data_IF_776838078714
#
_entry.id   IF_776838078714
#
_cell.length_a   1.000
_cell.length_b   1.000
_cell.length_c   1.000
_cell.angle_alpha   90.00
_cell.angle_beta   90.00
_cell.angle_gamma   90.00
#
_symmetry.space_group_name_H-M   'P 1'
#
loop_
_entity.id
_entity.type
_entity.pdbx_description
1 polymer ?
#
# COMPACT_ATOMS: atom_id res chain seq x y z
N UNK A 1 -10.27 68.59 16.49
CA UNK A 1 -11.29 68.12 16.16
C UNK A 1 -11.63 67.11 14.93
N UNK A 2 -11.67 65.62 15.59
CA UNK A 2 -13.04 65.66 14.83
C UNK A 2 -13.14 64.98 13.44
N UNK A 3 -12.50 63.76 13.48
CA UNK A 3 -13.72 62.72 13.65
C UNK A 3 -14.58 62.48 12.39
N UNK A 4 -14.57 60.72 11.72
CA UNK A 4 -15.52 59.75 11.16
C UNK A 4 -15.76 60.40 10.00
N UNK A 5 -16.34 58.88 9.46
CA UNK A 5 -16.84 58.76 8.13
C UNK A 5 -16.62 58.95 6.47
N UNK A 6 -15.85 57.76 6.36
CA UNK A 6 -16.59 56.32 5.99
C UNK A 6 -17.69 56.65 4.72
N UNK A 7 -17.73 55.52 3.79
CA UNK A 7 -18.34 54.90 2.52
C UNK A 7 -18.52 55.27 1.11
N UNK A 8 -18.29 53.87 0.48
CA UNK A 8 -19.29 54.31 -0.66
C UNK A 8 -18.62 54.81 -2.12
N UNK A 9 -17.83 53.50 -2.92
CA UNK A 9 -18.59 53.24 -4.30
C UNK A 9 -18.34 53.87 -5.68
N UNK A 10 -18.10 52.80 -6.77
CA UNK A 10 -18.02 52.68 -8.01
C UNK A 10 -16.33 52.62 -8.52
N UNK A 11 -16.31 51.63 -9.24
CA UNK A 11 -15.93 50.72 -10.06
C UNK A 11 -15.49 51.26 -11.17
N UNK A 12 -14.23 50.48 -12.15
CA UNK A 12 -14.25 50.90 -13.25
C UNK A 12 -12.89 50.06 -13.27
N UNK A 13 -13.05 48.68 -14.08
CA UNK A 13 -12.58 47.63 -14.99
C UNK A 13 -11.36 48.15 -15.72
N UNK A 14 -10.38 47.40 -15.19
CA UNK A 14 -9.43 46.93 -16.06
C UNK A 14 -8.79 45.55 -16.23
N UNK A 15 -9.22 44.63 -17.06
CA UNK A 15 -8.15 43.65 -17.57
C UNK A 15 -7.90 43.14 -16.90
N UNK A 16 -8.01 41.41 -16.78
CA UNK A 16 -7.37 40.17 -17.10
C UNK A 16 -5.61 40.26 -16.63
N UNK A 17 -5.44 39.43 -15.77
CA UNK A 17 -4.50 38.37 -15.97
C UNK A 17 -5.02 37.60 -14.52
N UNK A 18 -4.62 36.22 -14.47
CA UNK A 18 -4.94 35.15 -12.87
C UNK A 18 -3.43 35.04 -12.66
N UNK A 19 -3.21 35.53 -11.55
CA UNK A 19 -2.26 35.66 -10.49
C UNK A 19 -2.83 33.95 -10.22
N UNK A 20 -1.96 32.99 -11.13
CA UNK A 20 -1.81 31.63 -10.76
C UNK A 20 -0.28 32.15 -9.92
N UNK A 21 -0.23 32.12 -9.00
CA UNK A 21 1.11 31.88 -8.44
C UNK A 21 1.74 30.10 -8.39
N UNK A 22 2.18 29.92 -9.53
CA UNK A 22 2.66 29.00 -10.16
C UNK A 22 3.78 28.13 -8.71
N UNK A 23 3.93 27.33 -8.32
CA UNK A 23 4.83 27.35 -7.52
C UNK A 23 5.98 26.53 -8.71
N UNK A 24 6.79 27.60 -8.75
CA UNK A 24 7.98 27.46 -9.46
C UNK A 24 8.85 25.91 -8.66
N UNK A 25 8.63 24.99 -9.56
CA UNK A 25 9.26 23.90 -9.22
C UNK A 25 11.13 24.28 -9.60
N UNK A 26 11.91 25.21 -8.46
CA UNK A 26 12.81 25.57 -8.12
C UNK A 26 14.07 24.61 -8.41
N UNK A 27 14.93 24.58 -9.52
CA UNK A 27 16.00 23.76 -9.54
C UNK A 27 16.44 22.85 -8.25
N UNK A 28 16.15 21.72 -8.01
CA UNK A 28 16.67 21.39 -7.24
C UNK A 28 18.29 21.15 -7.40
N UNK A 29 19.34 21.83 -6.52
CA UNK A 29 20.87 20.96 -6.97
C UNK A 29 20.52 19.69 -6.77
N UNK A 30 21.83 19.34 -7.86
CA UNK A 30 21.47 17.75 -7.97
C UNK A 30 22.23 17.50 -6.40
N UNK A 31 23.15 18.05 -5.58
CA UNK A 31 23.45 17.93 -4.08
C UNK A 31 22.24 17.58 -3.15
N UNK A 32 20.88 18.21 -3.17
CA UNK A 32 19.73 18.60 -2.72
C UNK A 32 19.34 16.94 -2.95
N UNK A 33 19.04 16.08 -3.86
CA UNK A 33 18.88 15.00 -4.13
C UNK A 33 19.98 13.92 -3.80
N UNK A 34 21.06 14.06 -3.67
CA UNK A 34 21.95 13.02 -2.96
C UNK A 34 21.80 12.89 -1.81
N UNK A 35 21.97 14.23 -0.68
CA UNK A 35 21.69 14.14 0.33
C UNK A 35 20.16 13.17 0.84
N UNK A 36 19.33 13.55 -0.02
CA UNK A 36 17.88 13.13 0.11
C UNK A 36 18.04 11.49 -0.28
N UNK A 37 18.77 10.95 -1.30
CA UNK A 37 19.27 9.73 -1.66
C UNK A 37 19.96 9.02 -1.04
N UNK A 38 20.57 9.70 0.60
CA UNK A 38 20.86 9.02 1.14
C UNK A 38 20.31 8.29 2.63
N UNK A 39 19.05 9.23 2.49
CA UNK A 39 18.34 9.18 4.08
C UNK A 39 16.64 8.88 3.71
N UNK A 40 16.22 7.70 3.05
CA UNK A 40 15.43 7.36 2.52
C UNK A 40 14.45 7.08 3.78
N UNK A 41 13.47 7.35 3.97
CA UNK A 41 11.86 7.48 5.43
C UNK A 41 11.83 6.06 5.20
N UNK A 42 11.87 5.39 6.36
CA UNK A 42 11.17 4.28 6.63
C UNK A 42 9.66 3.87 5.99
N UNK A 43 9.54 2.54 5.06
CA UNK A 43 8.55 2.21 4.61
C UNK A 43 7.45 2.03 6.01
N UNK A 44 6.23 2.87 6.20
CA UNK A 44 5.47 2.30 6.93
C UNK A 44 4.85 0.47 7.18
N UNK A 45 4.86 0.72 8.25
CA UNK A 45 4.44 -0.83 8.98
C UNK A 45 3.07 -0.73 9.32
N UNK A 46 2.20 -1.50 8.85
CA UNK A 46 0.75 -1.44 9.20
C UNK A 46 0.39 -2.27 10.83
N UNK A 47 -0.09 -1.02 11.60
CA UNK A 47 -0.30 -1.97 12.38
C UNK A 47 -0.96 -3.07 13.20
N UNK A 48 -2.02 -3.54 11.92
CA UNK A 48 -2.94 -4.63 11.77
C UNK A 48 -1.92 -6.20 12.23
N UNK A 49 -2.36 -7.35 12.81
CA UNK A 49 -1.92 -8.51 12.85
C UNK A 49 -1.45 -8.76 11.38
N UNK A 50 0.06 -9.17 11.47
CA UNK A 50 0.97 -9.36 10.15
C UNK A 50 1.00 -11.29 10.00
N UNK A 51 -0.59 -11.51 10.00
CA UNK A 51 -0.81 -13.03 8.91
C UNK A 51 -0.48 -13.10 7.85
N UNK A 52 0.39 -14.19 7.91
CA UNK A 52 1.16 -14.88 6.49
C UNK A 52 0.90 -16.16 6.06
N UNK A 53 0.58 -15.91 4.73
CA UNK A 53 0.46 -18.00 4.65
C UNK A 53 1.68 -18.33 4.55
N UNK A 54 1.66 -19.23 4.32
CA UNK A 54 3.05 -20.43 3.71
C UNK A 54 3.87 -19.37 2.51
N UNK A 55 3.10 -19.37 1.72
CA UNK A 55 3.82 -18.65 0.37
C UNK A 55 4.57 -17.14 0.40
N UNK A 56 3.65 -16.63 1.34
CA UNK A 56 3.90 -15.22 1.74
C UNK A 56 5.24 -15.60 3.02
N UNK A 57 4.83 -16.01 3.84
CA UNK A 57 6.28 -16.04 4.78
C UNK A 57 7.61 -16.00 3.87
N UNK A 58 7.66 -17.27 2.46
CA UNK A 58 8.63 -17.31 1.76
C UNK A 58 8.89 -16.65 0.92
N UNK A 59 8.27 -15.50 0.60
CA UNK A 59 8.42 -14.54 -0.11
C UNK A 59 9.09 -13.25 1.21
N UNK A 60 8.40 -12.78 2.03
CA UNK A 60 9.23 -12.38 2.88
C UNK A 60 10.51 -12.58 2.99
N UNK A 61 11.01 -13.74 3.20
CA UNK A 61 12.45 -14.23 3.54
C UNK A 61 13.34 -14.28 2.24
N UNK A 62 12.71 -14.46 1.09
CA UNK A 62 13.52 -13.41 -0.43
C UNK A 62 13.42 -12.73 -0.56
N UNK A 63 12.64 -11.76 -0.28
CA UNK A 63 12.67 -10.40 -0.15
C UNK A 63 13.59 -9.50 0.73
N UNK A 64 13.73 -10.18 2.61
CA UNK A 64 14.55 -9.81 3.45
C UNK A 64 16.35 -10.37 2.81
N UNK A 65 16.60 -11.82 2.24
CA UNK A 65 17.84 -11.96 1.42
C UNK A 65 18.14 -11.29 0.55
N UNK A 66 17.20 -11.07 -0.31
CA UNK A 66 17.70 -9.66 -1.47
C UNK A 66 17.92 -8.39 -0.77
N UNK A 67 17.33 -7.96 -0.04
CA UNK A 67 17.84 -6.78 0.76
C UNK A 67 19.33 -6.85 1.44
N UNK A 68 19.21 -8.11 2.19
CA UNK A 68 20.89 -8.13 2.82
C UNK A 68 22.05 -8.67 1.78
N UNK A 69 21.63 -8.99 0.87
CA UNK A 69 22.58 -9.17 -0.39
C UNK A 69 22.75 -8.07 -0.94
N UNK A 70 21.79 -6.55 -1.43
CA UNK A 70 22.11 -5.75 -1.68
C UNK A 70 23.10 -4.69 -1.07
N UNK A 71 22.51 -4.87 0.60
CA UNK A 71 23.60 -3.74 1.46
C UNK A 71 24.96 -4.29 1.22
N UNK A 72 25.11 -5.94 1.48
CA UNK A 72 26.54 -6.16 1.24
C UNK A 72 27.12 -5.94 0.18
N UNK A 73 26.67 -5.89 -1.05
CA UNK A 73 27.15 -5.12 -2.50
C UNK A 73 27.27 -3.97 -2.62
N UNK A 74 26.57 -3.09 -1.82
CA UNK A 74 27.00 -1.87 -1.76
C UNK A 74 27.92 -1.02 -0.91
N UNK A 75 27.93 -2.08 0.13
CA UNK A 75 28.73 -1.67 1.10
C UNK A 75 30.27 -1.80 0.32
N UNK A 76 30.90 -2.80 -0.78
CA UNK A 76 32.08 -3.04 -1.08
C UNK A 76 32.34 -2.24 -1.73
N UNK A 77 31.28 -1.63 -2.49
CA UNK A 77 31.62 -0.42 -4.20
C UNK A 77 31.77 1.39 -3.02
N UNK A 78 31.72 1.49 -2.46
CA UNK A 78 32.39 2.37 -1.09
C UNK A 78 32.78 3.49 -1.43
N UNK A 79 32.16 3.97 -3.11
CA UNK A 79 32.91 5.74 -3.42
C UNK A 79 31.62 6.42 -4.58
N UNK A 80 31.07 5.25 -5.08
CA UNK A 80 30.31 6.12 -6.38
C UNK A 80 28.82 6.68 -5.68
N UNK A 81 28.63 7.76 -6.05
CA UNK A 81 27.02 8.35 -5.70
C UNK A 81 25.79 7.42 -5.90
N UNK A 82 26.40 6.19 -7.16
CA UNK A 82 25.18 5.32 -7.27
C UNK A 82 25.22 4.25 -6.51
N UNK A 83 26.20 3.81 -5.08
CA UNK A 83 26.32 3.27 -4.29
C UNK A 83 26.01 3.72 -3.31
N UNK A 84 25.74 5.13 -2.64
CA UNK A 84 25.02 5.82 -1.77
C UNK A 84 23.55 5.37 -1.67
N UNK A 85 23.33 5.88 -2.97
CA UNK A 85 21.32 5.39 -3.45
C UNK A 85 21.01 4.35 -3.26
N UNK A 86 22.07 3.03 -3.64
CA UNK A 86 21.88 1.90 -3.78
C UNK A 86 21.87 1.32 -2.14
N UNK A 87 22.57 1.76 -1.35
CA UNK A 87 22.80 1.72 0.12
C UNK A 87 21.71 1.83 0.93
N UNK A 88 20.99 3.44 0.63
CA UNK A 88 19.90 3.68 1.18
C UNK A 88 18.82 2.86 1.21
N UNK A 89 18.37 2.45 -0.38
CA UNK A 89 17.47 1.57 -0.83
C UNK A 89 17.66 0.38 0.26
N UNK A 90 18.84 -0.88 0.03
CA UNK A 90 18.43 -1.45 0.92
C UNK A 90 18.76 -1.69 2.18
N UNK A 91 19.34 -0.07 2.71
CA UNK A 91 19.19 -0.10 4.58
C UNK A 91 17.85 -0.40 4.77
N UNK A 92 16.84 0.57 3.49
CA UNK A 92 15.24 0.85 3.67
C UNK A 92 14.67 -0.41 3.68
N UNK A 93 15.01 -1.52 3.03
CA UNK A 93 14.19 -2.13 2.47
C UNK A 93 14.80 -3.56 3.69
N UNK A 94 15.91 -3.88 3.91
CA UNK A 94 16.33 -4.36 5.09
C UNK A 94 15.75 -4.07 6.48
N UNK A 95 15.41 -3.11 6.87
CA UNK A 95 14.59 -2.20 8.25
C UNK A 95 12.98 -2.98 8.00
N UNK A 96 12.36 -2.67 6.49
CA UNK A 96 11.09 -3.06 6.38
C UNK A 96 10.72 -4.62 6.38
N UNK A 97 11.31 -5.18 5.55
CA UNK A 97 11.47 -6.66 5.51
C UNK A 97 11.84 -7.41 7.09
N UNK A 98 12.94 -6.57 7.73
CA UNK A 98 13.43 -7.81 9.38
C UNK A 98 12.09 -7.62 9.86
N UNK A 99 11.28 -6.17 9.89
CA UNK A 99 10.35 -5.93 11.01
C UNK A 99 9.13 -6.78 10.45
N UNK A 100 8.95 -6.73 9.15
CA UNK A 100 7.34 -7.56 8.89
C UNK A 100 7.72 -9.31 9.27
N UNK A 101 9.54 -9.98 8.87
CA UNK A 101 9.91 -11.49 9.17
C UNK A 101 9.62 -11.44 10.46
N UNK A 102 10.03 -10.29 11.92
CA UNK A 102 9.98 -10.66 13.11
C UNK A 102 8.15 -10.35 13.65
N UNK A 103 7.93 -10.21 13.29
CA UNK A 103 6.18 -9.58 13.08
C UNK A 103 5.27 -10.67 12.65
N UNK A 104 5.65 -11.82 11.87
CA UNK A 104 5.20 -12.81 11.16
C UNK A 104 4.69 -13.39 12.01
N UNK A 105 3.02 -13.65 11.50
CA UNK A 105 2.31 -14.85 11.99
C UNK A 105 1.48 -15.81 11.14
N UNK A 106 2.32 -16.59 10.93
CA UNK A 106 2.27 -17.94 10.08
C UNK A 106 0.83 -18.49 9.57
N UNK A 107 -0.23 -18.56 9.58
CA UNK A 107 -1.42 -19.38 9.09
C UNK A 107 -1.30 -20.71 7.98
N UNK A 108 -1.22 -21.84 8.65
CA UNK A 108 -1.35 -23.16 7.69
C UNK A 108 -2.96 -22.84 7.23
N UNK A 109 -2.88 -23.37 5.98
CA UNK A 109 -4.23 -24.45 5.74
C UNK A 109 -5.22 -25.00 5.94
N UNK A 110 -5.85 -25.05 6.64
CA UNK A 110 -6.93 -25.80 7.32
C UNK A 110 -7.56 -26.56 6.26
N UNK A 111 -8.61 -27.76 7.02
CA UNK A 111 -9.14 -28.40 6.11
C UNK A 111 -10.48 -27.19 5.69
N UNK A 112 -11.08 -27.50 4.28
CA UNK A 112 -12.18 -27.08 3.94
C UNK A 112 -13.70 -27.35 5.10
N UNK A 113 -14.41 -26.20 5.94
CA UNK A 113 -15.43 -26.55 6.59
C UNK A 113 -16.29 -25.77 6.05
N UNK A 114 -16.27 -25.01 4.90
CA UNK A 114 -17.25 -24.93 3.93
C UNK A 114 -17.17 -23.01 4.07
N UNK A 115 -16.38 -22.67 5.00
CA UNK A 115 -16.34 -21.24 5.37
C UNK A 115 -15.16 -20.35 4.65
N UNK A 116 -15.24 -19.28 4.16
CA UNK A 116 -14.43 -18.45 3.46
C UNK A 116 -13.23 -17.80 5.40
N UNK A 117 -12.19 -17.94 4.59
CA UNK A 117 -11.17 -17.92 5.54
C UNK A 117 -9.68 -17.29 5.21
N UNK A 118 -8.99 -16.79 5.86
CA UNK A 118 -7.62 -16.57 5.37
C UNK A 118 -6.71 -17.78 4.77
N UNK A 119 -5.80 -17.32 3.87
CA UNK A 119 -5.68 -18.13 2.57
C UNK A 119 -6.25 -19.14 1.73
N UNK A 120 -7.78 -19.11 2.27
CA UNK A 120 -8.62 -19.51 1.23
C UNK A 120 -8.82 -18.53 0.07
N UNK A 121 -9.70 -18.74 -0.97
CA UNK A 121 -10.37 -18.67 -1.86
C UNK A 121 -11.84 -18.04 -1.81
N UNK A 122 -12.24 -17.30 -2.63
CA UNK A 122 -13.81 -17.21 -2.40
C UNK A 122 -13.90 -16.33 -3.64
N UNK A 123 -15.51 -16.81 -4.46
CA UNK A 123 -16.01 -16.14 -5.57
C UNK A 123 -17.43 -16.01 -5.22
N UNK A 124 -17.75 -14.82 -5.76
CA UNK A 124 -19.01 -13.36 -5.65
C UNK A 124 -19.94 -13.25 -6.83
N UNK A 125 -21.18 -13.50 -6.97
CA UNK A 125 -21.60 -13.20 -7.86
C UNK A 125 -22.45 -11.68 -7.85
N UNK A 126 -22.65 -10.89 -8.42
CA UNK A 126 -23.05 -9.62 -8.40
C UNK A 126 -24.22 -9.70 -8.72
N UNK A 127 -25.84 -8.92 -8.98
CA UNK A 127 -26.85 -8.97 -9.17
C UNK A 127 -26.83 -8.06 -10.73
N UNK A 128 -25.46 -7.73 -11.20
CA UNK A 128 -25.22 -7.53 -12.55
C UNK A 128 -24.64 -8.70 -13.31
N UNK A 129 -24.85 -9.44 -12.86
CA UNK A 129 -23.98 -10.99 -13.63
C UNK A 129 -22.59 -11.01 -13.31
N UNK A 130 -21.86 -10.42 -12.76
CA UNK A 130 -20.27 -10.05 -13.19
C UNK A 130 -20.23 -10.83 -11.53
N UNK A 131 -19.18 -12.23 -11.96
CA UNK A 131 -18.56 -12.48 -11.29
C UNK A 131 -17.01 -12.49 -10.93
N UNK A 132 -16.30 -12.37 -9.67
CA UNK A 132 -14.90 -12.09 -8.73
C UNK A 132 -14.92 -13.43 -8.12
N UNK A 133 -13.20 -13.48 -8.35
CA UNK A 133 -12.90 -14.67 -7.65
C UNK A 133 -11.51 -14.52 -7.49
N UNK A 134 -10.90 -14.23 -5.60
CA UNK A 134 -9.55 -13.82 -5.14
C UNK A 134 -9.59 -14.70 -4.03
N UNK A 135 -8.08 -14.78 -4.07
CA UNK A 135 -7.78 -15.66 -2.56
C UNK A 135 -7.25 -14.26 -1.82
N UNK A 136 -7.51 -14.54 -0.10
CA UNK A 136 -7.34 -13.52 0.88
C UNK A 136 -6.30 -14.04 1.90
N UNK A 137 -5.53 -12.89 1.63
CA UNK A 137 -3.48 -13.11 1.77
C UNK A 137 -3.57 -12.09 2.87
N UNK A 138 -1.92 -12.61 3.21
CA UNK A 138 -1.47 -11.48 4.35
C UNK A 138 -1.54 -9.77 3.38
N UNK A 139 -0.66 -8.68 4.26
CA UNK A 139 -0.66 -7.09 3.43
C UNK A 139 0.18 -7.02 2.45
N UNK A 140 1.52 -8.23 2.17
CA UNK A 140 2.77 -7.92 2.02
C UNK A 140 2.68 -9.03 0.43
N UNK A 141 1.44 -9.58 0.83
CA UNK A 141 1.36 -10.47 -0.63
C UNK A 141 -0.08 -10.50 -1.10
N UNK A 142 -0.69 -9.63 -0.95
CA UNK A 142 -1.40 -8.91 -1.75
C UNK A 142 -1.18 -8.08 -2.84
N UNK A 143 -2.30 -9.24 -3.98
CA UNK A 143 -1.90 -8.72 -5.66
C UNK A 143 -3.27 -8.57 -6.20
N UNK A 144 -4.15 -7.83 -6.58
CA UNK A 144 -5.29 -7.14 -6.96
C UNK A 144 -5.06 -8.03 -8.38
N UNK A 145 -3.86 -7.46 -8.70
CA UNK A 145 -3.80 -8.24 -10.38
C UNK A 145 -3.84 -9.53 -10.50
N UNK A 146 -3.23 -10.23 -9.70
CA UNK A 146 -3.42 -11.58 -9.34
C UNK A 146 -4.00 -12.30 -9.21
N UNK A 147 -5.19 -11.51 -8.42
CA UNK A 147 -6.33 -12.10 -7.68
C UNK A 147 -6.50 -12.35 -6.29
N UNK A 148 -5.21 -11.89 -5.91
CA UNK A 148 -5.31 -11.72 -3.99
C UNK A 148 -5.42 -10.50 -3.16
N UNK A 149 -6.15 -10.85 -2.27
CA UNK A 149 -6.50 -9.47 -1.40
C UNK A 149 -5.54 -9.10 0.13
N UNK A 150 -5.80 -8.06 0.31
CA UNK A 150 -5.44 -8.41 1.59
C UNK A 150 -6.49 -8.81 2.63
N UNK A 151 -5.86 -9.60 4.06
CA UNK A 151 -7.62 -9.55 4.88
C UNK A 151 -7.60 -8.57 5.55
N UNK A 152 -6.57 -7.58 5.42
CA UNK A 152 -7.80 -6.36 6.61
C UNK A 152 -8.57 -5.52 5.20
N UNK A 153 -8.58 -5.62 4.05
CA UNK A 153 -9.37 -5.15 2.99
C UNK A 153 -10.82 -4.98 3.48
N UNK A 154 -11.71 -4.04 2.89
CA UNK A 154 -12.87 -3.91 3.22
C UNK A 154 -13.68 -5.18 2.56
N UNK A 155 -13.21 -5.74 1.35
CA UNK A 155 -12.98 -6.50 0.44
C UNK A 155 -13.36 -8.22 1.62
N UNK A 156 -12.12 -8.66 2.03
CA UNK A 156 -11.98 -9.58 2.77
C UNK A 156 -12.93 -9.49 3.92
N UNK A 157 -12.92 -8.57 5.00
CA UNK A 157 -13.63 -8.42 5.99
C UNK A 157 -15.55 -8.89 5.51
N UNK A 158 -15.80 -8.34 4.90
CA UNK A 158 -17.29 -8.27 4.33
C UNK A 158 -17.42 -9.86 4.12
N UNK A 159 -16.33 -10.64 3.90
CA UNK A 159 -16.96 -12.46 3.24
C UNK A 159 -16.17 -13.01 3.99
N UNK A 160 -15.32 -12.62 4.88
CA UNK A 160 -14.67 -13.79 6.10
C UNK A 160 -15.79 -14.41 6.94
N UNK A 161 -15.58 -15.74 7.03
CA UNK A 161 -16.28 -16.62 8.05
C UNK A 161 -17.85 -16.51 7.59
N UNK A 162 -18.05 -16.42 6.04
CA UNK A 162 -19.56 -16.27 5.27
C UNK A 162 -19.25 -17.68 4.49
N UNK A 163 -20.55 -18.50 4.32
CA UNK A 163 -20.01 -19.66 3.30
C UNK A 163 -20.83 -19.18 1.76
N UNK A 164 -20.85 -20.04 0.80
CA UNK A 164 -21.60 -20.53 -0.14
C UNK A 164 -23.49 -20.37 0.09
N UNK A 165 -23.70 -19.42 -0.75
CA UNK A 165 -25.03 -18.64 -0.68
C UNK A 165 -25.49 -17.86 0.28
N UNK A 166 -24.63 -16.87 1.09
CA UNK A 166 -24.50 -16.16 1.49
C UNK A 166 -24.24 -14.51 0.91
N UNK A 167 -25.50 -14.07 1.19
CA UNK A 167 -25.35 -12.54 0.95
C UNK A 167 -24.77 -11.65 1.50
N UNK A 168 -23.55 -10.60 0.54
CA UNK A 168 -22.55 -9.92 1.04
C UNK A 168 -22.85 -8.62 0.36
N UNK A 169 -22.51 -7.55 1.44
CA UNK A 169 -22.53 -6.09 0.95
C UNK A 169 -20.82 -5.91 0.40
N UNK A 170 -20.38 -5.39 -0.61
CA UNK A 170 -19.17 -5.62 -1.72
C UNK A 170 -19.24 -4.12 -2.36
N UNK A 171 -18.66 -3.37 -2.32
CA UNK A 171 -18.26 -1.67 -2.53
C UNK A 171 -19.65 -1.44 -2.78
N UNK A 172 -20.97 -1.56 -1.55
CA UNK A 172 -21.74 -1.11 -2.04
C UNK A 172 -23.20 -1.39 -2.65
N UNK A 173 -22.56 -2.98 -3.35
CA UNK A 173 -23.68 -3.69 -4.08
C UNK A 173 -23.70 -4.79 -3.67
N UNK A 174 -24.93 -5.19 -3.35
CA UNK A 174 -25.33 -6.86 -3.16
C UNK A 174 -24.53 -7.80 -3.93
N UNK A 175 -23.68 -8.88 -3.31
CA UNK A 175 -23.19 -10.18 -4.21
C UNK A 175 -23.70 -11.08 -3.30
N UNK A 176 -23.64 -12.59 -3.77
CA UNK A 176 -23.91 -13.97 -3.67
C UNK A 176 -22.88 -14.51 -3.31
N UNK A 177 -22.18 -15.33 -2.42
CA UNK A 177 -21.14 -16.11 -2.27
C UNK A 177 -21.34 -17.24 -3.36
N UNK A 178 -20.62 -17.39 -4.30
CA UNK A 178 -21.44 -18.79 -5.18
C UNK A 178 -20.07 -19.96 -5.14
N UNK A 179 -18.67 -19.59 -4.09
CA UNK A 179 -17.86 -20.71 -4.23
C UNK A 179 -16.75 -20.56 -3.24
N UNK A 180 -16.45 -21.39 -2.55
CA UNK A 180 -15.38 -21.19 -1.36
C UNK A 180 -14.30 -22.65 -1.37
N UNK A 181 -12.89 -22.41 -1.72
CA UNK A 181 -11.86 -23.13 -1.51
C UNK A 181 -10.81 -22.93 -0.86
#
# INVERSE_FOLDING_TARGET
>A
MASLCALAAALAIASRIAMFRTMSVAFTREEDLEATAADLADRPISPHPNLVTPEGLAMIEAELASARAAYTAAQVKGSIESDRTAMARATRDLRYWSARRASAQLVEPTQDDGAVRFGGSVSIEREDGRAQTWRIVGEDEADPAAGSVSHVSPLARAVVGKRVGDEVIVAGQSAEIVAVS
#
